data_IF_444701014494
#
_entry.id   IF_444701014494
#
_cell.length_a   1.000
_cell.length_b   1.000
_cell.length_c   1.000
_cell.angle_alpha   90.00
_cell.angle_beta   90.00
_cell.angle_gamma   90.00
#
_symmetry.space_group_name_H-M   'P 1'
#
loop_
_entity.id
_entity.type
_entity.pdbx_description
1 polymer ?
#
# COMPACT_ATOMS: atom_id res chain seq x y z
N UNK A 1 -34.74 37.22 -4.10
CA UNK A 1 -34.31 36.26 -3.28
C UNK A 1 -33.15 35.75 -3.88
N UNK A 2 -33.17 36.15 -5.27
CA UNK A 2 -31.94 35.25 -6.05
C UNK A 2 -30.57 35.72 -5.80
N UNK A 3 -30.68 37.43 -5.28
CA UNK A 3 -29.17 37.89 -4.96
C UNK A 3 -28.95 37.45 -3.60
N UNK A 4 -29.53 37.57 -2.53
CA UNK A 4 -29.25 36.72 -1.46
C UNK A 4 -29.09 35.80 -1.40
N UNK A 5 -29.16 34.90 -2.06
CA UNK A 5 -29.04 33.21 -2.57
C UNK A 5 -27.25 33.24 -2.83
N UNK A 6 -27.26 33.61 -3.94
CA UNK A 6 -26.00 34.15 -4.52
C UNK A 6 -25.03 34.89 -3.52
N UNK A 7 -24.97 35.64 -2.99
CA UNK A 7 -24.38 36.29 -1.50
C UNK A 7 -24.18 35.43 -0.40
N UNK A 8 -24.99 34.46 -0.09
CA UNK A 8 -24.47 32.95 0.46
C UNK A 8 -23.97 32.32 0.20
N UNK A 9 -23.92 31.86 -1.42
CA UNK A 9 -22.75 30.86 -1.99
C UNK A 9 -21.75 31.28 -2.24
N UNK A 10 -21.61 32.49 -2.31
CA UNK A 10 -20.35 32.97 -2.64
C UNK A 10 -18.83 33.27 -0.93
N UNK A 11 -19.94 33.44 0.05
CA UNK A 11 -19.41 33.68 1.22
C UNK A 11 -18.78 32.31 1.61
N UNK A 12 -20.01 30.76 1.51
CA UNK A 12 -19.87 29.59 1.91
C UNK A 12 -18.59 29.23 0.66
N UNK A 13 -18.18 29.95 -0.61
CA UNK A 13 -16.90 29.44 -1.11
C UNK A 13 -15.87 29.79 -0.92
N UNK A 14 -15.68 31.42 -0.33
CA UNK A 14 -14.79 31.79 0.67
C UNK A 14 -14.28 31.16 1.60
N UNK A 15 -15.30 30.75 2.51
CA UNK A 15 -14.96 30.09 3.79
C UNK A 15 -14.23 28.68 3.21
N UNK A 16 -14.79 28.25 2.44
CA UNK A 16 -13.81 26.97 2.02
C UNK A 16 -12.67 27.17 1.67
N UNK A 17 -12.20 28.06 0.80
CA UNK A 17 -11.28 28.26 0.22
C UNK A 17 -10.34 29.22 1.24
N UNK A 18 -10.61 29.66 2.69
CA UNK A 18 -9.65 30.39 3.61
C UNK A 18 -9.64 29.01 4.17
N UNK A 19 -9.91 28.16 4.50
CA UNK A 19 -10.16 26.85 5.26
C UNK A 19 -8.61 25.46 4.33
N UNK A 20 -8.82 26.10 2.93
CA UNK A 20 -8.08 24.90 2.31
C UNK A 20 -6.56 25.15 2.44
N UNK A 21 -5.90 24.65 2.86
CA UNK A 21 -4.70 24.38 3.19
C UNK A 21 -3.93 25.16 2.07
N UNK A 22 -3.50 26.21 2.70
CA UNK A 22 -1.94 27.09 1.58
C UNK A 22 -0.98 26.09 1.92
N UNK A 23 -0.62 25.02 1.70
CA UNK A 23 0.73 24.59 2.00
C UNK A 23 1.81 25.26 0.94
N UNK A 24 2.17 26.47 1.72
CA UNK A 24 3.27 27.44 1.29
C UNK A 24 4.65 25.75 1.50
N UNK A 25 5.12 25.67 0.22
CA UNK A 25 5.67 24.98 0.29
C UNK A 25 6.86 25.43 0.29
N UNK A 26 7.57 25.65 1.79
CA UNK A 26 8.65 25.96 2.56
C UNK A 26 9.44 24.58 2.64
N UNK A 27 10.48 24.67 1.86
CA UNK A 27 11.82 24.16 1.47
C UNK A 27 12.29 23.08 2.50
N UNK A 28 12.14 22.33 1.61
CA UNK A 28 12.86 20.51 2.08
C UNK A 28 11.74 19.68 1.28
N UNK A 29 11.87 19.26 -0.28
CA UNK A 29 11.10 17.86 -0.67
C UNK A 29 11.17 17.31 0.15
N UNK A 30 11.68 16.35 1.25
CA UNK A 30 11.53 15.42 1.93
C UNK A 30 11.06 15.58 3.07
N UNK A 31 10.63 17.30 3.60
CA UNK A 31 10.05 17.08 5.17
C UNK A 31 8.78 17.93 4.91
N UNK A 32 8.44 18.37 4.02
CA UNK A 32 7.26 19.63 3.86
C UNK A 32 5.84 19.09 2.98
N UNK A 33 4.86 18.60 3.47
CA UNK A 33 3.22 18.93 2.74
C UNK A 33 2.81 17.56 1.95
N UNK A 34 3.90 16.74 1.80
CA UNK A 34 3.09 15.73 0.47
C UNK A 34 3.64 14.50 1.00
N UNK A 35 3.27 14.02 2.36
CA UNK A 35 3.68 12.50 3.21
C UNK A 35 3.13 11.13 2.39
N UNK A 36 2.80 11.64 1.26
CA UNK A 36 2.13 10.41 0.64
C UNK A 36 3.25 10.28 -0.96
N UNK A 37 3.81 10.55 -0.95
CA UNK A 37 4.97 10.42 -2.12
C UNK A 37 5.40 10.03 -2.57
N UNK A 38 6.75 9.64 -1.43
CA UNK A 38 7.64 8.33 -1.35
C UNK A 38 6.97 7.00 -0.96
N UNK A 39 6.36 7.67 0.10
CA UNK A 39 5.59 5.96 0.80
C UNK A 39 4.72 5.72 0.02
N UNK A 40 3.57 6.51 -1.15
CA UNK A 40 2.80 5.16 -2.09
C UNK A 40 3.92 5.02 -3.23
N UNK A 41 5.16 5.85 -3.65
CA UNK A 41 5.83 5.07 -4.86
C UNK A 41 6.70 3.98 -3.94
N UNK A 42 7.15 3.60 -3.19
CA UNK A 42 7.68 2.34 -2.58
C UNK A 42 6.68 1.43 -2.35
N UNK A 43 5.00 1.89 -2.18
CA UNK A 43 3.99 1.17 -2.19
C UNK A 43 3.70 0.62 -3.29
N UNK A 44 3.67 1.14 -4.48
CA UNK A 44 3.53 0.82 -5.84
C UNK A 44 4.48 -0.41 -6.32
N UNK A 45 5.98 0.01 -6.10
CA UNK A 45 7.03 -0.48 -6.02
C UNK A 45 6.76 -2.09 -5.98
N UNK A 46 6.67 -1.79 -4.24
CA UNK A 46 5.97 -3.37 -3.58
C UNK A 46 5.11 -4.46 -4.04
N UNK A 47 3.99 -3.46 -4.66
CA UNK A 47 2.65 -4.47 -5.34
C UNK A 47 3.37 -5.10 -6.97
N UNK A 48 3.89 -3.98 -7.28
CA UNK A 48 5.02 -5.09 -8.55
C UNK A 48 5.39 -6.19 -8.18
N UNK A 49 6.25 -6.09 -7.11
CA UNK A 49 7.14 -7.26 -6.89
C UNK A 49 6.28 -8.43 -6.14
N UNK A 50 5.03 -8.45 -5.80
CA UNK A 50 4.03 -9.02 -5.52
C UNK A 50 3.62 -10.26 -6.83
N UNK A 51 2.98 -8.87 -7.76
CA UNK A 51 2.74 -9.76 -8.57
C UNK A 51 3.54 -10.55 -9.51
N UNK A 52 4.86 -10.65 -9.18
CA UNK A 52 5.72 -11.31 -10.18
C UNK A 52 6.03 -12.55 -9.61
N UNK A 53 6.34 -12.64 -8.13
CA UNK A 53 6.08 -13.58 -7.29
C UNK A 53 4.79 -14.37 -7.54
N UNK A 54 3.66 -14.16 -7.22
CA UNK A 54 2.26 -14.51 -7.41
C UNK A 54 2.79 -15.12 -8.81
N UNK A 55 3.05 -14.67 -9.99
CA UNK A 55 2.88 -15.09 -11.25
C UNK A 55 3.53 -16.14 -11.14
N UNK A 56 5.35 -16.12 -10.69
CA UNK A 56 5.94 -17.30 -10.66
C UNK A 56 5.82 -18.57 -9.64
N UNK A 57 4.73 -18.28 -8.55
CA UNK A 57 4.64 -19.57 -7.94
C UNK A 57 3.63 -20.33 -8.49
N UNK A 58 4.22 -22.18 -8.51
CA UNK A 58 3.47 -23.07 -8.91
C UNK A 58 2.27 -24.30 -8.27
N UNK A 59 1.18 -22.54 -7.38
CA UNK A 59 0.15 -22.64 -6.73
C UNK A 59 -0.65 -22.65 -7.83
N UNK A 60 -2.10 -23.40 -7.39
CA UNK A 60 -3.04 -23.46 -8.45
C UNK A 60 -3.82 -22.01 -8.25
N UNK A 61 -4.55 -21.67 -9.77
CA UNK A 61 -4.69 -20.38 -10.34
C UNK A 61 -5.65 -19.85 -9.21
N UNK A 62 -6.83 -20.22 -8.69
CA UNK A 62 -7.74 -19.86 -7.95
C UNK A 62 -7.02 -18.98 -5.90
N UNK A 63 -5.75 -19.62 -5.99
CA UNK A 63 -5.05 -18.75 -5.11
C UNK A 63 -4.19 -18.08 -5.25
N UNK A 64 -3.93 -17.90 -7.18
CA UNK A 64 -3.09 -16.78 -7.33
C UNK A 64 -3.92 -15.67 -7.37
N UNK A 65 -5.08 -15.95 -7.87
CA UNK A 65 -6.07 -14.62 -8.17
C UNK A 65 -6.34 -13.93 -7.04
N UNK A 66 -6.91 -14.85 -5.88
CA UNK A 66 -7.18 -13.94 -4.81
C UNK A 66 -5.78 -13.38 -3.56
N UNK A 67 -4.46 -13.76 -4.09
CA UNK A 67 -3.03 -13.23 -3.81
C UNK A 67 -2.99 -11.78 -4.50
N UNK A 68 -3.54 -11.68 -5.88
CA UNK A 68 -3.39 -10.59 -6.56
C UNK A 68 -4.60 -9.41 -5.79
N UNK A 69 -6.05 -9.94 -5.64
CA UNK A 69 -6.85 -8.90 -5.70
C UNK A 69 -6.70 -8.40 -4.32
N UNK A 70 -6.43 -9.13 -3.25
CA UNK A 70 -6.13 -8.75 -1.81
C UNK A 70 -5.02 -7.67 -1.88
N UNK A 71 -3.75 -7.44 -2.44
CA UNK A 71 -2.82 -6.94 -2.16
C UNK A 71 -3.32 -5.55 -3.54
N UNK A 72 -4.06 -5.96 -4.37
CA UNK A 72 -4.36 -4.54 -5.35
C UNK A 72 -5.44 -3.53 -4.80
N UNK A 73 -6.01 -4.24 -3.96
CA UNK A 73 -7.31 -3.64 -3.14
C UNK A 73 -6.76 -2.91 -1.74
N UNK A 74 -5.44 -3.68 -1.08
CA UNK A 74 -5.14 -3.01 0.03
C UNK A 74 -3.54 -3.38 -0.07
N UNK A 75 -2.89 -2.23 -0.51
CA UNK A 75 -1.25 -2.66 -0.39
C UNK A 75 -0.80 -2.66 0.65
N UNK A 76 -1.35 -1.90 1.77
CA UNK A 76 -0.42 -1.54 2.95
C UNK A 76 -1.33 -3.33 3.93
N UNK A 77 -2.80 -3.40 3.81
CA UNK A 77 -3.13 -4.67 4.86
C UNK A 77 -2.72 -5.97 3.68
N UNK A 78 -2.64 -6.31 2.62
CA UNK A 78 -1.78 -7.18 1.69
C UNK A 78 -0.72 -7.96 2.29
N UNK A 79 0.16 -7.08 3.15
CA UNK A 79 1.30 -7.57 3.64
C UNK A 79 1.11 -8.00 4.81
N UNK A 80 0.10 -7.44 5.71
CA UNK A 80 -0.23 -7.74 7.12
C UNK A 80 -1.00 -9.30 7.03
N UNK A 81 -1.87 -9.03 6.04
CA UNK A 81 -2.71 -10.42 5.52
C UNK A 81 -1.48 -11.77 4.85
N UNK A 82 -0.62 -11.16 4.66
CA UNK A 82 0.30 -12.59 3.64
C UNK A 82 1.28 -12.67 5.04
N UNK A 83 1.50 -11.78 5.96
CA UNK A 83 2.13 -12.55 6.96
C UNK A 83 1.73 -13.12 8.37
N UNK A 84 0.29 -12.56 8.28
CA UNK A 84 -0.50 -13.73 9.13
C UNK A 84 -0.59 -15.04 8.47
N UNK A 85 -0.79 -15.58 7.04
CA UNK A 85 -1.83 -16.34 6.11
C UNK A 85 -0.25 -17.51 5.50
N UNK A 86 0.49 -16.38 5.15
CA UNK A 86 1.78 -17.50 4.64
C UNK A 86 2.51 -18.22 5.10
N UNK A 87 2.07 -19.41 5.64
CA UNK A 87 2.46 -20.56 6.64
C UNK A 87 3.96 -20.81 6.29
N UNK A 88 4.73 -20.15 7.24
CA UNK A 88 5.87 -20.64 7.27
C UNK A 88 6.20 -22.18 7.92
N UNK A 89 5.77 -22.20 8.65
CA UNK A 89 5.73 -23.72 8.87
C UNK A 89 6.48 -24.62 8.12
N UNK A 90 6.18 -24.32 6.83
CA UNK A 90 6.20 -25.53 6.12
C UNK A 90 7.52 -25.86 5.00
N UNK A 91 8.34 -24.17 5.08
CA UNK A 91 9.68 -24.58 4.69
C UNK A 91 10.69 -24.43 5.40
N UNK A 92 10.64 -24.72 6.75
CA UNK A 92 11.92 -24.66 7.72
C UNK A 92 12.07 -25.95 7.74
N UNK A 93 12.32 -27.20 7.26
CA UNK A 93 11.74 -28.72 7.65
C UNK A 93 13.03 -29.27 6.64
N UNK A 94 13.82 -28.53 6.04
CA UNK A 94 14.93 -29.20 4.97
C UNK A 94 16.41 -28.48 5.52
N UNK A 95 16.40 -28.38 6.39
CA UNK A 95 18.12 -28.38 7.72
C UNK A 95 18.30 -30.00 8.17
N UNK A 96 17.78 -30.55 7.74
CA UNK A 96 18.72 -31.38 8.31
C UNK A 96 19.58 -32.09 8.53
N UNK A 97 20.96 -31.46 9.13
CA UNK A 97 22.16 -31.61 8.97
C UNK A 97 22.45 -33.44 9.25
N UNK A 98 22.10 -34.07 8.12
CA UNK A 98 22.80 -35.80 8.08
C UNK A 98 24.27 -35.77 8.76
N UNK A 99 24.90 -35.34 9.81
CA UNK A 99 26.16 -36.26 10.37
C UNK A 99 26.54 -37.33 9.62
N UNK A 100 27.45 -37.48 8.81
CA UNK A 100 27.96 -38.69 8.30
C UNK A 100 28.69 -39.28 9.25
N UNK A 101 28.13 -39.96 10.36
CA UNK A 101 29.31 -41.16 10.86
C UNK A 101 29.73 -42.07 10.11
N UNK A 102 31.41 -41.35 9.83
CA UNK A 102 31.83 -42.49 8.89
C UNK A 102 32.36 -43.99 10.27
N UNK A 103 31.84 -45.02 9.36
CA UNK A 103 32.15 -45.88 9.88
C UNK A 103 32.36 -47.11 8.41
#
# INVERSE_FOLDING_TARGET
>A
MFQNVLGFVLLQLCALAAAAPVTAQGQNPWQGGVGGGVVGFIVLVLDIIVWIEVIQSNRPVSHKVLWCVLVFLFPIIGIIAYWLFSNREEHNRRSGYETITGN
#
